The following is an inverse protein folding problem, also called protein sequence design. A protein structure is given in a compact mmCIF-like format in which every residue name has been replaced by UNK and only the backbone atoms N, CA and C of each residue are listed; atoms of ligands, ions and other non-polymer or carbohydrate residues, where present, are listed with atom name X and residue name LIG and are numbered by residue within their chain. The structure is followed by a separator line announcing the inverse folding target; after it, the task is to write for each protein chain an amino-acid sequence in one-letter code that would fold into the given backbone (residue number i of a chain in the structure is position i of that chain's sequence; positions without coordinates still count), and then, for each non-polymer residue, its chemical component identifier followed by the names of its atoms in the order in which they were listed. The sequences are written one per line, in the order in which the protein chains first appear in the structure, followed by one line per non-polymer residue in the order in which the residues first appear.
data_IF_459510138496
#
_entry.id   IF_459510138496
#
_cell.length_a   1.000
_cell.length_b   1.000
_cell.length_c   1.000
_cell.angle_alpha   90.00
_cell.angle_beta   90.00
_cell.angle_gamma   90.00
#
_symmetry.space_group_name_H-M   'P 1'
#
loop_
_entity.id
_entity.type
_entity.pdbx_description
1 polymer ?
#
# COMPACT_ATOMS: atom_id res chain seq x y z
N UNK A 1 11.02 -6.68 -1.26
CA UNK A 1 11.31 -5.81 -2.76
C UNK A 1 10.00 -7.15 -3.96
N UNK A 2 8.52 -6.14 -4.18
CA UNK A 2 8.16 -6.94 -4.62
C UNK A 2 8.91 -7.15 -5.83
N UNK A 3 8.51 -8.37 -6.56
CA UNK A 3 9.12 -8.69 -8.13
C UNK A 3 7.91 -8.13 -8.91
N UNK A 4 8.02 -7.28 -10.37
CA UNK A 4 7.13 -7.16 -10.50
C UNK A 4 7.58 -7.01 -12.26
N UNK A 5 8.43 -7.55 -12.47
CA UNK A 5 8.88 -7.70 -13.96
C UNK A 5 8.03 -8.32 -14.67
N UNK A 6 8.31 -7.45 -15.97
CA UNK A 6 7.50 -7.88 -17.39
C UNK A 6 7.54 -9.18 -17.90
N UNK A 7 8.46 -10.38 -17.42
CA UNK A 7 8.02 -11.56 -17.76
C UNK A 7 7.33 -12.38 -17.59
N UNK A 8 7.56 -12.31 -15.79
CA UNK A 8 6.64 -13.61 -15.30
C UNK A 8 5.43 -13.23 -13.71
N UNK A 9 5.48 -11.84 -14.20
CA UNK A 9 4.40 -10.53 -12.96
C UNK A 9 3.32 -10.51 -13.66
N UNK A 10 2.84 -10.77 -14.18
CA UNK A 10 1.53 -10.47 -15.59
C UNK A 10 0.68 -10.17 -14.27
N UNK A 11 0.45 -11.06 -13.68
CA UNK A 11 -1.01 -10.89 -12.21
C UNK A 11 -0.90 -9.63 -11.32
N UNK A 12 0.45 -8.90 -10.96
CA UNK A 12 0.96 -8.07 -10.10
C UNK A 12 1.09 -6.83 -10.76
N UNK A 13 1.45 -6.97 -12.64
CA UNK A 13 1.01 -5.99 -13.50
C UNK A 13 -0.04 -5.05 -13.75
N UNK A 14 -1.22 -6.59 -13.92
CA UNK A 14 -2.65 -6.36 -14.23
C UNK A 14 -3.22 -5.53 -13.00
N UNK A 15 -3.01 -6.09 -11.37
CA UNK A 15 -3.39 -5.47 -10.11
C UNK A 15 -2.99 -3.96 -10.92
N UNK A 16 -2.25 -3.47 -10.57
CA UNK A 16 -0.88 -2.25 -10.73
C UNK A 16 -2.01 -1.44 -12.08
N UNK A 17 -2.72 -2.21 -13.18
CA UNK A 17 -3.00 -1.39 -14.19
C UNK A 17 -4.51 -1.19 -14.05
N UNK A 18 -4.89 -1.94 -12.85
CA UNK A 18 -6.38 -1.70 -12.34
C UNK A 18 -6.50 -0.86 -11.64
N UNK A 19 -5.59 -0.26 -10.81
CA UNK A 19 -5.03 0.93 -10.15
C UNK A 19 -5.30 2.06 -10.49
N UNK A 20 -4.59 2.21 -11.41
CA UNK A 20 -3.81 3.20 -12.49
C UNK A 20 -5.14 3.75 -12.89
N UNK A 21 -5.66 2.66 -13.65
CA UNK A 21 -7.37 3.11 -14.68
C UNK A 21 -8.31 3.54 -14.18
N UNK A 22 -8.97 3.57 -12.64
CA UNK A 22 -10.25 3.37 -12.45
C UNK A 22 -10.19 4.58 -11.78
N UNK A 23 -10.75 5.32 -11.91
CA UNK A 23 -10.74 7.09 -11.22
C UNK A 23 -11.96 7.24 -10.10
N UNK A 24 -12.60 5.77 -9.83
CA UNK A 24 -13.90 5.78 -9.04
C UNK A 24 -13.79 4.48 -7.56
N UNK A 25 -12.73 3.89 -7.51
CA UNK A 25 -11.79 3.37 -6.29
C UNK A 25 -11.70 4.31 -5.33
N UNK A 26 -11.91 3.86 -4.33
CA UNK A 26 -11.31 3.97 -3.04
C UNK A 26 -9.65 4.42 -3.41
N UNK A 27 -9.09 5.41 -2.97
CA UNK A 27 -7.60 5.47 -3.18
C UNK A 27 -6.84 3.99 -3.25
N UNK A 28 -6.77 2.95 -3.82
CA UNK A 28 -5.86 2.07 -3.63
C UNK A 28 -4.84 1.65 -3.35
N UNK A 29 -4.74 1.45 -1.85
CA UNK A 29 -3.68 2.19 -0.99
C UNK A 29 -3.12 0.99 -0.54
N UNK A 30 -1.78 0.73 -0.63
CA UNK A 30 -1.03 -0.17 0.14
C UNK A 30 -1.50 -0.02 1.89
N UNK A 31 -2.36 -1.07 2.30
CA UNK A 31 -2.68 -1.05 3.78
C UNK A 31 -1.60 -1.58 4.70
N UNK A 32 -1.03 -0.64 5.54
CA UNK A 32 -0.28 -1.20 6.48
C UNK A 32 -1.20 -1.20 7.51
N UNK A 33 -1.23 -2.85 8.22
CA UNK A 33 -1.82 -2.82 9.20
C UNK A 33 -1.20 -3.24 10.48
N UNK A 34 -1.44 -2.72 11.98
CA UNK A 34 -0.39 -2.74 12.83
C UNK A 34 -0.96 -4.06 13.76
N UNK A 35 -0.23 -4.42 13.79
CA UNK A 35 -1.22 -5.65 15.13
C UNK A 35 -0.08 -5.87 16.18
N UNK A 36 -1.14 -6.63 17.11
CA UNK A 36 -0.58 -6.67 18.46
C UNK A 36 -0.36 -8.23 18.83
N UNK A 37 0.93 -8.66 18.78
CA UNK A 37 1.63 -10.08 19.07
C UNK A 37 1.08 -10.95 20.41
N UNK A 38 0.43 -11.67 20.91
CA UNK A 38 -0.19 -11.79 22.03
C UNK A 38 1.10 -12.27 23.00
N UNK A 39 1.40 -12.33 23.97
CA UNK A 39 2.55 -12.59 25.30
C UNK A 39 2.72 -13.77 25.16
N UNK A 40 3.74 -14.16 25.16
CA UNK A 40 4.56 -15.39 25.44
C UNK A 40 4.12 -17.11 26.04
N UNK A 41 2.94 -16.38 26.60
CA UNK A 41 1.79 -17.40 27.81
C UNK A 41 0.66 -17.44 27.31
N UNK A 42 0.34 -16.46 26.29
CA UNK A 42 -0.86 -16.77 25.45
C UNK A 42 -0.73 -17.30 23.80
N UNK A 43 0.26 -17.53 23.68
CA UNK A 43 1.29 -17.75 22.31
C UNK A 43 -0.53 -18.65 21.20
N UNK A 44 -1.22 -19.71 22.12
CA UNK A 44 -2.01 -19.83 21.14
C UNK A 44 -3.31 -18.90 20.73
N UNK A 45 -3.30 -18.01 20.77
CA UNK A 45 -4.41 -16.84 20.47
C UNK A 45 -3.99 -15.85 19.43
N UNK A 46 -4.62 -16.23 18.26
CA UNK A 46 -4.63 -14.51 17.17
C UNK A 46 -4.01 -13.47 17.48
N UNK A 47 -2.89 -13.00 16.63
CA UNK A 47 -2.89 -11.60 16.91
C UNK A 47 -4.47 -10.53 16.35
N UNK A 48 -4.56 -10.14 16.99
CA UNK A 48 -5.21 -8.41 16.79
C UNK A 48 -5.04 -7.52 16.09
N UNK A 49 -5.83 -6.88 15.10
CA UNK A 49 -5.39 -5.62 14.43
C UNK A 49 -5.85 -4.62 15.28
N UNK A 50 -4.51 -3.30 15.84
CA UNK A 50 -5.07 -2.59 16.39
C UNK A 50 -4.82 -1.52 15.80
N UNK A 51 -4.45 -1.50 14.63
CA UNK A 51 -4.66 -0.07 13.72
C UNK A 51 -4.56 0.02 11.71
N UNK A 52 -4.38 0.79 11.39
CA UNK A 52 -4.41 0.79 10.08
C UNK A 52 -3.87 2.08 9.55
N UNK A 53 -2.71 2.01 8.60
CA UNK A 53 -2.06 3.38 7.69
C UNK A 53 -2.21 2.36 6.25
N UNK A 54 -2.32 3.83 5.47
CA UNK A 54 -2.19 4.02 3.80
C UNK A 54 -1.33 4.66 3.04
N UNK A 55 -0.99 4.18 1.88
CA UNK A 55 -0.17 4.64 1.26
C UNK A 55 -0.97 4.80 -0.08
N UNK A 56 -1.15 5.70 -0.86
CA UNK A 56 -1.88 6.03 -1.91
C UNK A 56 -0.51 5.61 -3.32
N UNK A 57 -0.95 4.07 -4.15
CA UNK A 57 0.15 4.23 -5.07
C UNK A 57 -0.31 5.03 -6.40
N UNK A 58 -1.79 5.70 -6.61
CA UNK A 58 -2.35 6.89 -7.13
C UNK A 58 -1.85 8.25 -7.11
N UNK A 59 -1.42 8.69 -5.98
CA UNK A 59 -1.02 9.78 -5.13
C UNK A 59 0.68 9.89 -5.60
N UNK A 60 1.40 8.63 -5.40
CA UNK A 60 2.93 8.31 -6.51
C UNK A 60 2.61 8.76 -7.68
N UNK A 61 1.66 7.70 -8.57
CA UNK A 61 1.55 8.30 -9.76
C UNK A 61 1.40 9.46 -10.11
N UNK A 62 0.95 10.16 -9.46
CA UNK A 62 -0.44 11.75 -9.98
C UNK A 62 0.84 12.70 -9.39
N UNK A 63 1.38 12.61 -8.48
CA UNK A 63 2.66 13.40 -8.21
C UNK A 63 4.65 13.49 -8.72
N UNK A 64 4.48 12.44 -9.37
CA UNK A 64 5.49 11.83 -10.13
C UNK A 64 6.89 11.58 -8.95
N UNK A 65 6.48 10.76 -7.85
CA UNK A 65 7.56 10.93 -6.93
C UNK A 65 7.12 10.25 -5.94
N UNK A 66 8.36 8.92 -5.49
CA UNK A 66 7.85 8.14 -4.47
C UNK A 66 8.05 8.68 -3.53
N UNK A 67 7.36 7.84 -2.56
CA UNK A 67 7.75 8.15 -0.68
C UNK A 67 8.62 7.75 0.04
N UNK A 68 9.42 8.88 0.04
CA UNK A 68 10.84 8.56 0.81
C UNK A 68 10.86 9.03 2.78
N UNK A 69 10.85 8.20 3.38
CA UNK A 69 11.13 8.37 5.20
C UNK A 69 9.65 9.27 5.28
N UNK A 70 8.58 8.84 5.08
CA UNK A 70 7.40 9.90 5.36
C UNK A 70 6.59 9.20 6.30
N UNK A 71 6.31 10.11 7.63
CA UNK A 71 5.47 9.70 8.22
C UNK A 71 3.82 9.85 8.11
N UNK A 72 3.39 8.46 8.35
CA UNK A 72 2.17 7.95 8.05
C UNK A 72 1.09 7.86 9.20
N UNK A 73 -0.40 8.30 9.08
CA UNK A 73 -1.50 8.03 10.41
C UNK A 73 -1.05 7.06 10.43
N UNK A 74 -1.30 6.32 11.70
CA UNK A 74 -1.63 4.94 12.11
C UNK A 74 -3.09 5.49 12.50
N UNK A 75 -4.24 4.95 12.02
CA UNK A 75 -5.54 5.33 12.84
C UNK A 75 -5.99 3.62 13.32
N UNK A 76 -7.12 3.96 14.31
CA UNK A 76 -7.58 3.10 15.13
C UNK A 76 -8.33 2.01 14.73
N UNK A 77 -8.14 0.73 15.02
CA UNK A 77 -9.05 -0.33 14.06
C UNK A 77 -11.25 -0.44 14.61
N UNK A 78 -10.73 0.32 15.65
CA UNK A 78 -12.51 0.29 15.92
C UNK A 78 -12.84 2.07 16.30
N UNK A 79 -12.29 2.73 15.87
CA UNK A 79 -12.47 4.11 15.33
C UNK A 79 -11.42 4.83 14.19
N UNK A 80 -11.95 4.45 13.04
CA UNK A 80 -11.30 5.38 11.90
C UNK A 80 -11.06 6.97 12.12
N UNK A 81 -11.76 7.21 12.73
CA UNK A 81 -11.42 8.63 12.83
C UNK A 81 -10.17 9.50 13.60
N UNK A 82 -9.49 7.93 14.90
CA UNK A 82 -8.45 8.89 15.91
C UNK A 82 -7.43 7.93 15.54
N UNK A 83 -6.26 8.86 15.37
CA UNK A 83 -5.01 8.27 15.00
C UNK A 83 -4.44 8.15 16.17
N UNK A 84 -3.51 6.80 16.33
CA UNK A 84 -3.08 5.86 18.11
C UNK A 84 -1.65 6.05 17.54
N UNK A 85 -1.18 6.55 16.20
CA UNK A 85 0.51 6.59 16.18
C UNK A 85 0.88 7.10 14.64
N UNK A 86 2.07 6.87 14.25
CA UNK A 86 2.77 7.27 13.10
C UNK A 86 3.65 5.95 12.74
N UNK A 87 3.57 5.79 11.37
CA UNK A 87 4.35 4.76 10.60
C UNK A 87 5.64 5.83 9.78
N UNK A 88 7.06 5.84 9.80
CA UNK A 88 7.69 6.05 8.87
C UNK A 88 8.26 4.81 7.72
N UNK A 89 7.68 5.28 6.83
CA UNK A 89 7.36 4.58 5.34
C UNK A 89 8.69 5.21 4.11
N UNK A 90 8.97 4.04 4.01
CA UNK A 90 9.32 4.28 2.01
C UNK A 90 8.50 3.37 1.35
N UNK A 91 8.08 3.69 -0.22
CA UNK A 91 7.35 3.37 -1.29
C UNK A 91 8.79 3.87 -2.10
N UNK A 92 9.01 2.91 -2.78
CA UNK A 92 9.92 3.20 -4.19
C UNK A 92 8.60 2.22 -5.19
N UNK A 93 7.94 3.31 -6.18
CA UNK A 93 6.89 2.35 -7.04
C UNK A 93 6.85 3.69 -8.55
N UNK A 94 7.32 4.26 -8.40
CA UNK A 94 7.19 5.26 -9.72
C UNK A 94 7.50 4.76 -10.92
N UNK A 95 8.19 3.99 -10.79
CA UNK A 95 9.05 3.85 -12.25
C UNK A 95 8.99 2.11 -12.70
N UNK A 96 7.67 2.00 -11.81
CA UNK A 96 6.97 0.69 -11.99
C UNK A 96 5.77 0.92 -12.80
N UNK A 97 4.71 1.95 -11.83
CA UNK A 97 3.54 2.02 -12.27
C UNK A 97 3.51 2.92 -13.87
N UNK A 98 4.68 3.97 -13.46
CA UNK A 98 4.93 4.54 -15.30
C UNK A 98 4.88 3.55 -16.27
N UNK A 99 5.76 2.52 -16.22
CA UNK A 99 5.85 1.37 -16.89
C UNK A 99 4.61 0.63 -17.22
N UNK A 100 4.10 0.23 -16.31
CA UNK A 100 2.61 -0.18 -16.80
C UNK A 100 1.47 0.67 -16.82
N UNK A 101 1.59 2.19 -16.73
CA UNK A 101 0.69 2.90 -17.56
C UNK A 101 1.01 2.79 -19.22
N UNK A 102 2.25 2.80 -19.29
CA UNK A 102 2.40 2.64 -20.76
C UNK A 102 2.30 1.60 -21.87
N UNK A 103 1.99 0.11 -21.07
CA UNK A 103 1.52 -0.27 -21.68
C UNK A 103 0.19 -0.83 -21.80
N UNK A 104 -0.66 0.41 -21.10
CA UNK A 104 -2.15 0.49 -21.55
C UNK A 104 -2.25 1.95 -22.91
N UNK A 105 -1.12 2.37 -22.63
CA UNK A 105 -1.52 3.16 -24.27
C UNK A 105 -0.90 2.46 -25.52
N UNK A 106 0.04 1.82 -25.00
CA UNK A 106 0.58 0.98 -26.72
C UNK A 106 -0.40 -0.12 -27.05
N UNK A 107 -1.52 -0.32 -26.02
CA UNK A 107 -1.87 -1.33 -27.06
C UNK A 107 -3.12 -1.05 -27.80
#
# INVERSE_FOLDING_TARGET
VINVDKTDNRAVREYLKSILLKPDLPPDSLKFTVVSDPPEDEQDLECEDIGFAYVSLKEIFQKQSDIIEQDIDVFDCQDASAVIGQLEVTVEALQVLQSVHEECQNN
#
